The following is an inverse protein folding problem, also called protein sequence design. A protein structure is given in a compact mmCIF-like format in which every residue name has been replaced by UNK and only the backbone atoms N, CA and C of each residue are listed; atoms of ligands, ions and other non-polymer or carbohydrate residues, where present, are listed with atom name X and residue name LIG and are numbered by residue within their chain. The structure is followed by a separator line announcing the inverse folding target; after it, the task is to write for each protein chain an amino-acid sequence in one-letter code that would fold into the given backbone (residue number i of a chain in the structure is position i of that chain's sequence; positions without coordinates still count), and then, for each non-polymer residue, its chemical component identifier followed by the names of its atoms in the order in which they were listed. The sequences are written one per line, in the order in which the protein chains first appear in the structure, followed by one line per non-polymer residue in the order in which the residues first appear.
data_IF_896472947112
#
_entry.id   IF_896472947112
#
_cell.length_a   1.000
_cell.length_b   1.000
_cell.length_c   1.000
_cell.angle_alpha   90.00
_cell.angle_beta   90.00
_cell.angle_gamma   90.00
#
_symmetry.space_group_name_H-M   'P 1'
#
loop_
_entity.id
_entity.type
_entity.pdbx_description
1 polymer ?
#
# COMPACT_ATOMS: atom_id res chain seq x y z
N UNK A 1 -7.04 -5.07 -0.39
CA UNK A 1 -6.36 -4.74 0.84
C UNK A 1 -4.97 -4.46 0.54
N UNK A 2 -5.00 -3.18 1.34
CA UNK A 2 -3.35 -2.72 1.02
C UNK A 2 -2.96 -2.96 2.13
N UNK A 3 -1.30 -3.74 2.21
CA UNK A 3 -0.44 -3.84 3.07
C UNK A 3 0.66 -3.32 3.06
N UNK A 4 1.14 -2.41 4.18
CA UNK A 4 2.33 -1.94 4.53
C UNK A 4 3.29 -2.62 5.26
N UNK A 5 4.67 -2.78 5.36
CA UNK A 5 5.59 -3.59 6.09
C UNK A 5 6.75 -2.79 6.13
N UNK A 6 7.50 -3.12 7.11
CA UNK A 6 8.99 -2.84 7.85
C UNK A 6 9.45 -4.53 6.89
N UNK A 7 10.72 -3.78 6.97
CA UNK A 7 11.80 -5.09 6.12
C UNK A 7 13.37 -4.65 6.84
N UNK A 8 13.96 -5.60 7.74
CA UNK A 8 15.53 -5.68 7.54
C UNK A 8 16.21 -6.41 6.54
N UNK A 9 16.99 -6.08 6.48
CA UNK A 9 17.69 -6.63 5.33
C UNK A 9 18.31 -7.82 4.83
N UNK A 10 18.13 -8.61 3.81
CA UNK A 10 18.78 -9.86 3.43
C UNK A 10 20.05 -9.43 2.70
N UNK A 11 20.82 -9.56 3.15
CA UNK A 11 22.65 -9.23 3.61
C UNK A 11 23.54 -10.47 4.26
N UNK A 12 23.93 -11.52 3.56
CA UNK A 12 25.24 -12.14 4.03
C UNK A 12 26.61 -11.38 4.08
N UNK A 13 26.92 -10.74 4.65
CA UNK A 13 28.33 -10.46 5.62
C UNK A 13 27.83 -8.46 5.19
N UNK A 14 28.27 -7.94 5.97
CA UNK A 14 28.88 -6.45 5.63
C UNK A 14 28.06 -5.81 6.81
N UNK A 15 28.85 -5.12 8.19
CA UNK A 15 28.65 -4.25 9.02
C UNK A 15 28.06 -2.89 8.58
N UNK A 16 26.91 -2.66 9.74
CA UNK A 16 26.68 -1.18 9.71
C UNK A 16 25.44 -0.71 8.54
N UNK A 17 24.12 -1.07 8.49
CA UNK A 17 23.32 -0.19 8.18
C UNK A 17 21.59 -0.57 9.06
N UNK A 18 21.76 -0.35 10.65
CA UNK A 18 20.46 -0.21 11.20
C UNK A 18 19.46 0.92 10.84
N UNK A 19 18.86 1.15 10.13
CA UNK A 19 17.48 1.89 9.33
C UNK A 19 16.54 1.12 8.92
N UNK A 20 15.81 0.67 10.41
CA UNK A 20 14.71 0.16 10.25
C UNK A 20 13.95 0.70 8.68
N UNK A 21 13.54 0.03 7.98
CA UNK A 21 12.94 0.66 6.73
C UNK A 21 11.33 0.22 6.69
N UNK A 22 10.27 1.27 7.71
CA UNK A 22 9.10 1.19 7.85
C UNK A 22 8.82 2.16 6.67
N UNK A 23 7.80 1.76 6.32
CA UNK A 23 7.05 2.31 5.32
C UNK A 23 5.87 3.41 5.98
N UNK A 24 5.61 3.92 5.92
CA UNK A 24 4.85 5.49 6.15
C UNK A 24 3.20 5.19 6.35
N UNK A 25 2.42 5.38 7.21
CA UNK A 25 1.36 5.07 7.72
C UNK A 25 0.51 5.94 5.96
N UNK A 26 0.93 6.85 5.96
CA UNK A 26 0.83 7.76 4.88
C UNK A 26 0.19 6.79 3.71
N UNK A 27 1.01 5.96 3.43
CA UNK A 27 1.26 4.96 2.31
C UNK A 27 0.22 3.87 1.74
N UNK A 28 -0.63 3.58 3.43
CA UNK A 28 -1.54 2.85 3.57
C UNK A 28 -2.92 3.26 2.87
N UNK A 29 -2.94 5.15 3.38
CA UNK A 29 -4.12 5.72 3.44
C UNK A 29 -3.88 6.23 1.88
N UNK A 30 -2.64 6.75 1.39
CA UNK A 30 -3.03 6.76 0.15
C UNK A 30 -3.18 5.81 -1.15
N UNK A 31 -2.40 4.23 -0.81
CA UNK A 31 -3.04 2.84 -1.38
C UNK A 31 -4.81 3.32 -1.31
N UNK A 32 -5.38 3.05 -0.26
CA UNK A 32 -6.31 2.63 0.16
C UNK A 32 -7.80 3.77 -0.35
N UNK A 33 -7.26 5.22 -0.27
CA UNK A 33 -8.22 6.17 -0.34
C UNK A 33 -8.08 6.75 -1.64
N UNK A 34 -6.86 6.81 -2.66
CA UNK A 34 -6.01 7.59 -3.48
C UNK A 34 -6.80 7.78 -4.55
N UNK A 35 -7.44 7.30 -4.94
CA UNK A 35 -8.82 7.48 -5.96
C UNK A 35 -9.79 8.25 -5.09
N UNK A 36 -10.29 8.33 -3.89
CA UNK A 36 -11.23 9.21 -3.50
C UNK A 36 -10.37 10.61 -3.12
N UNK A 37 -8.90 10.59 -3.47
CA UNK A 37 -8.67 11.63 -2.97
C UNK A 37 -7.97 12.24 -5.10
N UNK A 38 -8.76 12.18 -5.37
CA UNK A 38 -8.32 12.38 -6.92
C UNK A 38 -9.05 13.01 -7.33
N UNK A 39 -8.97 15.05 -7.28
CA UNK A 39 -9.92 16.17 -7.99
C UNK A 39 -10.03 16.32 -6.07
N UNK A 40 -10.17 15.68 -4.90
CA UNK A 40 -10.95 16.45 -3.76
C UNK A 40 -10.04 16.13 -2.61
N UNK A 41 -9.71 17.25 -1.59
CA UNK A 41 -9.07 16.73 -0.12
C UNK A 41 -9.76 16.42 0.79
N UNK A 42 -11.13 16.48 0.34
CA UNK A 42 -12.12 16.27 1.82
C UNK A 42 -12.72 15.20 1.52
N UNK A 43 -12.81 14.41 3.35
CA UNK A 43 -13.24 12.85 3.20
C UNK A 43 -14.51 12.44 4.02
N UNK A 44 -15.60 12.36 3.95
CA UNK A 44 -16.36 12.06 5.18
C UNK A 44 -15.94 10.90 5.73
N UNK A 45 -16.64 11.35 6.90
CA UNK A 45 -16.05 10.66 8.34
C UNK A 45 -16.43 9.51 7.79
N UNK A 46 -17.40 9.04 7.54
CA UNK A 46 -18.21 8.06 7.35
C UNK A 46 -17.09 6.92 6.80
N UNK A 47 -16.44 7.14 5.41
CA UNK A 47 -15.31 6.64 4.60
C UNK A 47 -14.34 5.94 5.73
N UNK A 48 -13.96 6.80 6.76
CA UNK A 48 -12.99 6.03 7.95
C UNK A 48 -13.25 5.51 9.17
N UNK A 49 -14.80 5.83 9.51
CA UNK A 49 -15.19 5.81 10.92
C UNK A 49 -14.86 3.91 11.88
N UNK A 50 -14.37 3.18 10.96
CA UNK A 50 -13.94 1.61 11.44
C UNK A 50 -12.67 1.22 10.62
N UNK A 51 -11.80 2.14 10.06
CA UNK A 51 -10.86 1.92 9.54
C UNK A 51 -9.87 1.89 10.34
N UNK A 52 -8.60 1.07 10.24
CA UNK A 52 -7.48 0.71 11.01
C UNK A 52 -6.14 0.95 9.76
N UNK A 53 -5.21 1.31 10.77
CA UNK A 53 -3.65 0.87 9.99
C UNK A 53 -3.00 -0.17 11.10
N UNK A 54 -2.50 -0.92 10.55
CA UNK A 54 -2.09 -2.02 10.97
C UNK A 54 -0.34 -2.48 10.28
N UNK A 55 0.41 -2.82 11.64
CA UNK A 55 1.58 -2.89 10.55
C UNK A 55 2.02 -4.58 10.93
N UNK A 56 2.38 -5.31 9.84
CA UNK A 56 1.89 -6.66 9.79
C UNK A 56 3.56 -7.37 9.95
N UNK A 57 3.89 -8.32 10.76
CA UNK A 57 5.21 -9.02 10.35
C UNK A 57 4.33 -10.29 9.22
N UNK A 58 4.84 -9.95 7.92
CA UNK A 58 5.22 -11.27 6.98
C UNK A 58 5.99 -12.14 7.08
N UNK A 59 6.03 -13.82 7.70
CA UNK A 59 6.88 -14.34 7.54
C UNK A 59 7.80 -14.00 5.93
N UNK A 60 9.35 -14.76 6.06
CA UNK A 60 10.06 -14.46 5.07
C UNK A 60 9.97 -14.88 3.63
N UNK A 61 9.48 -13.98 3.32
CA UNK A 61 8.64 -14.27 1.56
C UNK A 61 9.56 -13.87 0.53
N UNK A 62 9.99 -14.41 -0.73
CA UNK A 62 10.82 -14.45 -1.31
C UNK A 62 10.07 -13.29 -2.68
N UNK A 63 9.96 -12.37 -2.31
CA UNK A 63 9.60 -11.37 -3.44
C UNK A 63 10.70 -11.01 -4.35
N UNK A 64 10.33 -10.55 -5.76
CA UNK A 64 10.71 -10.05 -6.90
C UNK A 64 10.88 -8.31 -6.40
N UNK A 65 12.02 -8.22 -6.26
CA UNK A 65 11.90 -6.47 -6.04
C UNK A 65 11.98 -5.55 -7.57
N UNK A 66 10.88 -4.98 -7.57
CA UNK A 66 11.43 -4.23 -8.87
C UNK A 66 11.25 -2.83 -8.39
N UNK A 67 11.83 -2.06 -7.59
CA UNK A 67 12.62 -1.04 -7.22
C UNK A 67 13.89 -1.15 -6.95
N UNK A 68 14.53 -2.50 -7.26
CA UNK A 68 16.04 -2.55 -7.43
C UNK A 68 16.15 -1.77 -8.73
N UNK A 69 17.40 -0.95 -8.75
CA UNK A 69 17.86 0.03 -9.82
C UNK A 69 18.01 -1.43 -11.08
N UNK A 70 18.54 -2.77 -10.68
CA UNK A 70 18.55 -3.92 -11.16
C UNK A 70 17.48 -4.00 -12.26
N UNK A 71 16.62 -3.99 -11.85
CA UNK A 71 15.38 -4.43 -12.12
C UNK A 71 15.15 -3.75 -13.79
N UNK A 72 15.55 -2.78 -14.21
CA UNK A 72 15.61 -2.18 -15.81
C UNK A 72 16.10 -2.94 -16.36
N UNK A 73 17.30 -3.66 -16.13
CA UNK A 73 18.08 -4.88 -16.84
C UNK A 73 17.15 -6.11 -17.44
N UNK A 74 16.05 -6.36 -16.84
CA UNK A 74 14.90 -7.12 -17.29
C UNK A 74 13.64 -6.97 -17.41
N UNK A 75 14.07 -5.01 -18.20
CA UNK A 75 12.65 -4.38 -18.62
C UNK A 75 11.70 -4.01 -17.79
N UNK A 76 11.79 -4.14 -16.46
CA UNK A 76 11.13 -3.49 -15.28
C UNK A 76 11.16 -2.03 -15.04
N UNK A 77 10.59 -1.37 -15.54
CA UNK A 77 10.62 0.46 -15.06
C UNK A 77 9.01 0.15 -13.87
N UNK A 78 9.34 0.90 -12.68
CA UNK A 78 9.07 0.80 -11.66
C UNK A 78 7.51 1.46 -11.21
N UNK A 79 7.34 2.01 -12.81
CA UNK A 79 5.80 3.08 -12.88
C UNK A 79 4.96 1.88 -14.01
N UNK A 80 5.67 1.06 -14.30
CA UNK A 80 4.98 0.22 -15.28
C UNK A 80 3.78 -0.65 -14.82
N UNK A 81 4.21 -1.13 -13.31
CA UNK A 81 3.34 -2.36 -12.60
C UNK A 81 1.94 -1.33 -12.20
N UNK A 82 2.11 0.02 -12.05
CA UNK A 82 1.07 0.73 -11.19
C UNK A 82 0.10 1.60 -12.14
N UNK A 83 0.65 1.34 -13.76
CA UNK A 83 -0.34 2.44 -14.78
C UNK A 83 -1.07 1.92 -15.54
N UNK A 84 -1.60 0.62 -15.83
CA UNK A 84 -2.45 0.05 -16.68
C UNK A 84 -3.86 -0.02 -15.94
N UNK A 85 -4.52 0.53 -16.36
CA UNK A 85 -6.34 0.63 -15.97
C UNK A 85 -7.12 0.20 -17.14
N UNK A 86 -6.95 0.08 -18.19
CA UNK A 86 -7.59 0.34 -19.35
C UNK A 86 -7.54 -1.07 -19.99
N UNK A 87 -6.75 -1.97 -19.48
CA UNK A 87 -6.40 -3.45 -19.84
C UNK A 87 -6.82 -4.52 -19.04
N UNK A 88 -7.66 -4.09 -17.89
CA UNK A 88 -7.31 -4.85 -16.15
C UNK A 88 -6.17 -5.54 -16.01
N UNK A 89 -5.52 -4.99 -15.79
CA UNK A 89 -4.33 -5.30 -15.39
C UNK A 89 -3.31 -6.79 -15.84
N UNK A 90 -4.21 -6.54 -17.67
CA UNK A 90 -3.03 -7.92 -18.07
C UNK A 90 -1.80 -7.31 -17.93
N UNK A 91 -1.09 -6.56 -18.31
CA UNK A 91 0.59 -6.76 -18.13
C UNK A 91 0.87 -6.75 -16.60
N UNK A 92 0.40 -6.30 -15.65
CA UNK A 92 0.67 -6.52 -14.07
C UNK A 92 0.20 -8.11 -13.49
N UNK A 93 -0.57 -8.67 -14.23
CA UNK A 93 -1.21 -10.20 -14.34
C UNK A 93 0.06 -10.75 -14.83
N UNK A 94 0.31 -10.91 -16.20
CA UNK A 94 1.17 -11.30 -16.85
C UNK A 94 2.26 -11.68 -16.05
N UNK A 95 3.29 -10.41 -15.24
CA UNK A 95 3.92 -10.15 -14.98
C UNK A 95 4.22 -11.09 -13.45
N UNK A 96 3.17 -11.10 -12.79
CA UNK A 96 2.39 -11.47 -11.35
C UNK A 96 2.78 -13.01 -11.44
N UNK A 97 2.32 -13.55 -12.35
CA UNK A 97 2.35 -15.33 -13.10
C UNK A 97 3.75 -15.36 -13.63
N UNK A 98 4.59 -15.00 -13.84
CA UNK A 98 5.68 -14.99 -14.82
C UNK A 98 6.81 -14.83 -13.29
N UNK A 99 6.45 -14.20 -12.11
CA UNK A 99 7.04 -14.30 -11.16
C UNK A 99 6.81 -15.34 -10.10
N UNK A 100 5.59 -16.29 -10.29
CA UNK A 100 5.04 -17.27 -9.80
C UNK A 100 5.51 -18.80 -10.21
N UNK A 101 5.77 -18.57 -11.66
CA UNK A 101 6.02 -19.38 -12.15
C UNK A 101 7.89 -19.63 -11.66
N UNK A 102 8.83 -18.39 -11.61
CA UNK A 102 9.69 -18.42 -11.09
C UNK A 102 10.12 -18.56 -10.06
N UNK A 103 9.13 -18.61 -9.23
CA UNK A 103 9.34 -19.38 -7.76
C UNK A 103 9.54 -18.47 -6.56
N UNK A 104 8.92 -16.84 -7.19
CA UNK A 104 8.70 -15.86 -6.07
C UNK A 104 7.27 -16.29 -5.43
N UNK A 105 7.52 -16.06 -4.16
CA UNK A 105 6.27 -15.53 -3.26
C UNK A 105 5.11 -14.30 -3.75
N UNK A 106 6.00 -13.74 -4.15
CA UNK A 106 5.53 -11.69 -4.64
C UNK A 106 5.95 -10.72 -5.06
N UNK A 107 5.78 -9.90 -4.88
CA UNK A 107 6.35 -8.65 -5.83
C UNK A 107 6.20 -7.71 -4.85
N UNK A 108 7.76 -6.82 -4.53
CA UNK A 108 7.99 -5.32 -4.36
C UNK A 108 8.12 -4.77 -5.40
N UNK A 109 7.28 -3.28 -5.44
CA UNK A 109 7.18 -2.24 -6.24
C UNK A 109 6.55 -1.21 -5.61
N UNK A 110 6.77 0.16 -6.63
CA UNK A 110 6.45 1.15 -6.14
C UNK A 110 4.95 1.36 -5.51
N UNK A 111 4.09 2.24 -4.50
CA UNK A 111 3.15 2.39 -4.29
C UNK A 111 2.70 3.19 -5.46
N UNK A 112 1.24 3.24 -6.37
CA UNK A 112 0.75 4.00 -7.33
C UNK A 112 0.22 5.17 -6.61
N UNK A 113 -0.62 5.06 -5.86
CA UNK A 113 -1.10 6.87 -5.02
C UNK A 113 0.08 7.08 -4.24
N UNK A 114 1.08 6.53 -3.77
CA UNK A 114 2.23 7.05 -2.60
C UNK A 114 3.22 7.68 -2.79
N UNK A 115 3.26 9.52 -2.41
CA UNK A 115 4.32 10.35 -2.37
C UNK A 115 5.43 9.63 -1.87
N UNK A 116 6.15 10.53 -1.83
CA UNK A 116 7.79 10.68 -1.46
C UNK A 116 9.07 9.85 -2.37
N UNK A 117 10.17 9.41 -1.57
CA UNK A 117 11.21 9.35 -2.19
C UNK A 117 11.22 7.48 -2.46
N UNK A 118 10.32 6.87 -2.00
CA UNK A 118 10.02 5.51 -2.12
C UNK A 118 8.98 4.53 -0.85
N UNK A 119 7.75 5.31 -1.60
CA UNK A 119 6.46 4.31 -1.24
C UNK A 119 6.29 3.37 -2.00
N UNK A 120 6.16 1.83 -1.06
CA UNK A 120 6.61 1.11 -1.56
C UNK A 120 5.43 -0.25 -1.65
N UNK A 121 5.05 -1.03 -2.34
CA UNK A 121 4.28 -1.83 -1.47
C UNK A 121 4.69 -3.23 -1.59
N UNK A 122 4.08 -4.08 -1.13
CA UNK A 122 4.03 -5.70 -1.26
C UNK A 122 2.99 -6.26 -1.77
N UNK A 123 3.03 -7.02 -3.04
CA UNK A 123 1.87 -8.04 -3.87
C UNK A 123 2.22 -9.47 -3.08
N UNK A 124 1.66 -10.07 -2.15
CA UNK A 124 1.77 -11.62 -1.74
C UNK A 124 1.03 -12.65 -2.51
N UNK A 125 1.94 -13.50 -2.86
CA UNK A 125 1.02 -14.35 -3.73
C UNK A 125 0.23 -15.54 -2.81
N UNK A 126 -0.65 -16.15 -3.45
CA UNK A 126 -1.94 -17.46 -2.62
C UNK A 126 -2.94 -17.39 -3.06
N UNK A 127 -3.59 -18.45 -2.42
CA UNK A 127 -5.30 -18.18 -2.67
C UNK A 127 -5.89 -17.04 -1.88
N UNK A 128 -7.34 -16.64 -2.63
CA UNK A 128 -7.63 -15.32 -2.39
C UNK A 128 -8.12 -15.62 -1.17
N UNK A 129 -8.33 -14.52 0.26
CA UNK A 129 -9.33 -15.55 1.13
C UNK A 129 -8.68 -14.32 2.63
N UNK A 130 -8.92 -15.06 4.15
CA UNK A 130 -8.39 -14.51 5.06
C UNK A 130 -6.77 -15.65 5.42
N UNK A 131 -5.73 -15.12 5.66
CA UNK A 131 -5.16 -16.09 5.64
C UNK A 131 -4.05 -15.33 7.16
N UNK A 132 -3.62 -16.85 7.62
CA UNK A 132 -2.73 -16.43 9.17
C UNK A 132 -1.68 -15.76 8.77
N UNK A 133 -1.20 -14.27 8.92
CA UNK A 133 0.04 -13.61 9.19
C UNK A 133 0.71 -13.68 9.85
N UNK A 134 2.10 -13.18 10.32
CA UNK A 134 2.69 -13.25 11.57
C UNK A 134 1.99 -11.81 12.23
N UNK A 135 2.51 -12.11 13.49
CA UNK A 135 2.02 -10.75 14.43
C UNK A 135 1.76 -9.39 13.45
N UNK A 136 0.54 -8.84 14.03
CA UNK A 136 -0.08 -7.53 14.55
C UNK A 136 0.65 -6.39 15.31
N UNK A 137 1.67 -5.87 14.68
CA UNK A 137 2.33 -5.43 16.40
C UNK A 137 2.01 -3.83 16.90
N UNK A 138 1.52 -3.58 15.37
CA UNK A 138 0.78 -1.86 15.96
C UNK A 138 -0.39 -1.38 15.21
N UNK A 139 -1.53 -0.81 15.64
CA UNK A 139 -2.79 -0.67 15.00
C UNK A 139 -2.62 1.23 15.76
N UNK A 140 -3.44 1.99 14.40
CA UNK A 140 -3.34 3.24 14.70
C UNK A 140 -5.25 3.48 13.81
N UNK A 141 -5.91 4.33 14.21
CA UNK A 141 -6.97 4.40 13.43
C UNK A 141 -6.63 5.41 12.04
N UNK A 142 -7.63 4.97 11.41
CA UNK A 142 -7.08 5.73 9.47
C UNK A 142 -7.01 7.34 9.82
N UNK A 143 -8.39 7.79 10.66
CA UNK A 143 -8.54 8.85 10.84
C UNK A 143 -7.19 9.65 11.35
N UNK A 144 -6.71 9.24 12.72
CA UNK A 144 -5.60 9.75 13.31
C UNK A 144 -4.18 9.82 12.46
N UNK A 145 -4.26 9.46 11.35
CA UNK A 145 -3.25 9.17 10.22
C UNK A 145 -3.14 10.67 9.27
N UNK A 146 -5.12 10.38 8.77
CA UNK A 146 -5.20 11.63 8.14
C UNK A 146 -5.35 12.85 9.12
N UNK A 147 -5.58 12.98 9.78
CA UNK A 147 -5.30 14.21 10.92
C UNK A 147 -3.67 14.47 10.73
N UNK A 148 -2.91 13.85 11.00
CA UNK A 148 -1.27 14.92 9.98
C UNK A 148 -0.80 14.86 9.05
N UNK A 149 -1.77 14.44 8.20
CA UNK A 149 -1.52 14.64 6.57
C UNK A 149 -1.83 15.68 6.37
N UNK A 150 -0.91 16.80 5.48
CA UNK A 150 -1.24 18.18 5.45
C UNK A 150 -2.12 17.58 3.65
N UNK A 151 -3.24 18.84 4.00
CA UNK A 151 -3.52 19.03 2.42
C UNK A 151 -5.31 18.14 2.98
N UNK A 152 -5.06 17.46 3.98
CA UNK A 152 -6.68 16.23 3.79
C UNK A 152 -7.52 17.00 4.91
N UNK A 153 -8.62 17.29 4.46
CA UNK A 153 -9.93 17.14 5.59
C UNK A 153 -10.78 16.21 5.90
N UNK A 154 -11.12 16.27 7.17
CA UNK A 154 -12.32 15.33 7.42
C UNK A 154 -13.85 15.93 7.66
N UNK A 155 -14.53 15.77 6.95
CA UNK A 155 -16.04 16.19 6.92
C UNK A 155 -16.74 15.64 7.85
N UNK A 156 -17.74 16.37 8.92
CA UNK A 156 -18.33 15.66 9.33
C UNK A 156 -19.50 15.12 8.71
N UNK A 157 -19.68 13.62 9.43
CA UNK A 157 -20.81 13.05 8.92
C UNK A 157 -22.25 13.51 9.27
N UNK A 158 -22.91 13.68 7.69
CA UNK A 158 -23.87 14.70 8.20
C UNK A 158 -25.16 13.75 8.80
N UNK A 159 -25.42 14.63 9.54
CA UNK A 159 -26.62 13.63 10.09
C UNK A 159 -27.79 14.17 9.60
N UNK A 160 -28.82 13.22 10.06
CA UNK A 160 -30.23 13.14 9.21
C UNK A 160 -30.86 14.49 8.84
N UNK A 161 -30.58 15.71 9.79
CA UNK A 161 -31.27 16.30 10.03
C UNK A 161 -30.81 17.70 8.81
N UNK A 162 -29.00 17.57 8.10
CA UNK A 162 -28.90 18.21 7.07
C UNK A 162 -29.79 17.85 6.02
N UNK A 163 -30.46 16.74 5.82
CA UNK A 163 -31.88 16.35 4.09
C UNK A 163 -33.34 16.73 4.74
N UNK A 164 -33.43 17.39 5.54
CA UNK A 164 -34.36 17.75 5.52
C UNK A 164 -34.29 19.15 5.03
N UNK A 165 -35.64 19.58 3.67
CA UNK A 165 -36.17 20.22 2.95
C UNK A 165 -37.24 20.74 4.14
N UNK A 166 -37.11 22.51 4.47
CA UNK A 166 -38.32 22.89 5.00
C UNK A 166 -39.02 23.47 3.86
N UNK A 167 -40.21 22.94 3.65
CA UNK A 167 -41.02 23.32 2.60
C UNK A 167 -41.27 24.66 2.57
#
# INVERSE_FOLDING_TARGET
MVLLQQWGPLQPGGAAADAEHRVPEEVAVWEFLGVAFVGDPALPASMIAERWISQLEIPGTKAADFTAGAASAFGIVPGDITAPMDDHYVMTRVWAAAMDAAGFEGIQSRSRLGAGTNPTCLYVFGPAGEHELGGTNARVTMRAVIETMPVYTIDSIPTSDVLVVDP
#
